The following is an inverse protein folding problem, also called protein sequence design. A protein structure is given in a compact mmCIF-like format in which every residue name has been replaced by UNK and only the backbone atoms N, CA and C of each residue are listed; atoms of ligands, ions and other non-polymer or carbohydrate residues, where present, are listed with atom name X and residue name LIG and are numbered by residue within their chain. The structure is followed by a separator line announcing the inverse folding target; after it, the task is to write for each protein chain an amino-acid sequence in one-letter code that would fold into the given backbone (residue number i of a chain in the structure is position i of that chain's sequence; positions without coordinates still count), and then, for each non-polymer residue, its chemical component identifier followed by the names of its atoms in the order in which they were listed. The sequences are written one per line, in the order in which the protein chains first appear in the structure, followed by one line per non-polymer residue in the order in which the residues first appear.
data_IF_036619299851
#
_entry.id   IF_036619299851
#
_cell.length_a   1.000
_cell.length_b   1.000
_cell.length_c   1.000
_cell.angle_alpha   90.00
_cell.angle_beta   90.00
_cell.angle_gamma   90.00
#
_symmetry.space_group_name_H-M   'P 1'
#
loop_
_entity.id
_entity.type
_entity.pdbx_description
1 polymer ?
#
# COMPACT_ATOMS: atom_id res chain seq x y z
N UNK A 1 12.21 30.92 28.64
CA UNK A 1 11.45 30.77 27.64
C UNK A 1 12.11 30.02 26.45
N UNK A 2 13.39 29.47 26.69
CA UNK A 2 14.10 28.65 25.63
C UNK A 2 13.98 27.35 25.64
N UNK A 3 13.39 26.49 26.83
CA UNK A 3 13.12 25.33 27.89
C UNK A 3 12.04 24.40 27.33
N UNK A 4 10.85 25.87 27.56
CA UNK A 4 9.26 25.25 27.51
C UNK A 4 8.94 25.06 25.47
N UNK A 5 9.56 26.05 24.85
CA UNK A 5 9.89 25.80 23.09
C UNK A 5 10.11 24.55 23.06
N UNK A 6 11.24 24.18 23.57
CA UNK A 6 11.87 22.65 22.84
C UNK A 6 11.16 21.29 23.84
N UNK A 7 10.36 21.32 24.63
CA UNK A 7 9.56 20.30 25.56
C UNK A 7 8.68 20.17 24.38
N UNK A 8 7.37 21.16 23.97
CA UNK A 8 6.56 21.45 23.06
C UNK A 8 7.05 20.35 21.62
N UNK A 9 8.01 21.28 21.15
CA UNK A 9 8.53 20.48 20.14
C UNK A 9 8.68 19.08 20.10
N UNK A 10 9.43 18.66 20.84
CA UNK A 10 9.65 16.90 21.24
C UNK A 10 8.07 16.22 21.79
N UNK A 11 7.47 17.10 22.50
CA UNK A 11 6.05 16.31 22.50
C UNK A 11 5.10 16.27 21.13
N UNK A 12 5.25 17.22 20.71
CA UNK A 12 4.62 17.08 18.95
C UNK A 12 5.20 15.69 18.39
N UNK A 13 6.84 16.13 18.27
CA UNK A 13 7.20 14.75 17.64
C UNK A 13 6.65 13.40 18.19
N UNK A 14 7.03 13.28 19.02
CA UNK A 14 6.54 11.61 20.32
C UNK A 14 4.52 11.82 19.66
N UNK A 15 3.88 12.49 19.40
CA UNK A 15 2.74 12.42 19.31
C UNK A 15 2.51 12.73 18.01
N UNK A 16 2.92 12.77 16.67
CA UNK A 16 3.31 12.27 15.53
C UNK A 16 3.29 11.12 15.65
N UNK A 17 4.96 10.89 15.73
CA UNK A 17 5.13 9.21 15.80
C UNK A 17 3.92 8.44 16.21
N UNK A 18 3.59 8.41 17.61
CA UNK A 18 2.75 7.45 18.07
C UNK A 18 1.48 7.60 17.11
N UNK A 19 0.76 8.46 16.56
CA UNK A 19 -0.22 8.25 15.85
C UNK A 19 0.02 7.83 14.65
N UNK A 20 1.40 7.90 14.12
CA UNK A 20 1.23 6.61 12.77
C UNK A 20 1.92 5.15 13.34
N UNK A 21 1.89 4.99 14.31
CA UNK A 21 2.30 3.88 14.94
C UNK A 21 0.81 3.22 15.10
N UNK A 22 -0.08 3.63 15.81
CA UNK A 22 -1.03 3.11 15.93
C UNK A 22 -1.76 2.97 14.90
N UNK A 23 -1.83 3.83 13.75
CA UNK A 23 -2.00 3.49 12.59
C UNK A 23 -1.82 2.06 11.21
N UNK A 24 0.07 1.74 12.00
CA UNK A 24 0.56 1.01 11.26
C UNK A 24 -0.06 0.03 11.53
N UNK A 25 0.14 -0.57 12.77
CA UNK A 25 -0.33 -2.07 13.72
C UNK A 25 -1.91 -1.99 13.03
N UNK A 26 -2.81 -1.32 13.38
CA UNK A 26 -4.40 -1.18 12.64
C UNK A 26 -4.26 -1.69 11.16
N UNK A 27 -4.01 -0.96 9.90
CA UNK A 27 -3.93 -0.77 9.16
C UNK A 27 -2.68 -1.95 8.48
N UNK A 28 -2.27 -2.84 8.77
CA UNK A 28 -1.56 -3.84 8.78
C UNK A 28 -2.12 -5.43 9.07
N UNK A 29 -2.99 -5.23 9.70
CA UNK A 29 -3.70 -6.54 10.28
C UNK A 29 -5.15 -6.62 9.39
N UNK A 30 -5.01 -5.28 8.95
CA UNK A 30 -6.33 -5.78 8.07
C UNK A 30 -6.00 -5.63 6.56
N UNK A 31 -4.86 -5.51 6.41
CA UNK A 31 -4.55 -5.77 5.15
C UNK A 31 -3.45 -7.12 4.89
N UNK A 32 -4.28 -8.14 5.39
CA UNK A 32 -3.96 -9.26 5.43
C UNK A 32 -4.62 -10.11 4.61
N UNK A 33 -4.46 -11.12 3.89
CA UNK A 33 -5.04 -12.38 3.31
C UNK A 33 -5.04 -11.44 1.84
N UNK A 34 -6.33 -12.01 0.76
CA UNK A 34 -6.51 -12.17 -0.59
C UNK A 34 -7.19 -10.86 -1.03
N UNK A 35 -6.64 -9.76 -2.14
CA UNK A 35 -7.70 -8.76 -2.75
C UNK A 35 -7.40 -8.78 -3.86
N UNK A 36 -8.59 -8.95 -4.24
CA UNK A 36 -8.91 -8.58 -5.93
C UNK A 36 -9.29 -7.27 -6.11
N UNK A 37 -8.30 -6.99 -7.67
CA UNK A 37 -8.33 -6.13 -7.80
C UNK A 37 -9.95 -5.52 -8.46
N UNK A 38 -11.00 -4.90 -8.45
CA UNK A 38 -12.16 -4.52 -8.95
C UNK A 38 -12.35 -3.51 -9.73
N UNK A 39 -11.58 -2.39 -9.63
CA UNK A 39 -11.62 -1.16 -10.35
C UNK A 39 -10.77 -0.67 -10.54
N UNK A 40 -10.21 0.11 -11.98
CA UNK A 40 -9.05 0.90 -12.47
C UNK A 40 -9.44 2.33 -12.86
N UNK A 41 -9.77 3.01 -11.86
CA UNK A 41 -10.14 4.35 -12.37
C UNK A 41 -12.12 4.65 -12.30
N UNK A 42 -12.44 3.72 -11.63
CA UNK A 42 -13.76 3.46 -11.70
C UNK A 42 -14.35 2.64 -12.68
N UNK A 43 -13.28 2.13 -13.14
CA UNK A 43 -13.90 1.30 -14.35
C UNK A 43 -13.16 -0.19 -14.22
N UNK A 44 -13.77 -1.24 -14.85
CA UNK A 44 -13.31 -2.34 -14.92
C UNK A 44 -11.83 -2.57 -15.23
N UNK A 45 -11.25 -3.38 -14.86
CA UNK A 45 -9.69 -3.75 -14.94
C UNK A 45 -9.43 -4.60 -16.17
N UNK A 46 -8.39 -3.86 -17.35
CA UNK A 46 -8.34 -4.42 -18.16
C UNK A 46 -7.81 -6.12 -18.07
N UNK A 47 -6.60 -5.82 -17.05
CA UNK A 47 -5.97 -7.01 -16.54
C UNK A 47 -6.35 -7.23 -15.06
N UNK A 48 -7.16 -8.28 -14.53
CA UNK A 48 -7.83 -8.34 -13.22
C UNK A 48 -6.05 -9.15 -12.84
N UNK A 49 -6.50 -8.75 -11.83
CA UNK A 49 -5.13 -9.61 -10.76
C UNK A 49 -5.65 -9.34 -9.22
N UNK A 50 -4.63 -10.11 -8.81
CA UNK A 50 -5.04 -10.68 -7.47
C UNK A 50 -3.76 -10.00 -6.15
N UNK A 51 -3.76 -9.59 -5.19
CA UNK A 51 -2.42 -9.35 -4.01
C UNK A 51 -3.29 -10.27 -2.89
N UNK A 52 -2.21 -11.28 -2.47
CA UNK A 52 -1.86 -11.98 -1.16
C UNK A 52 -0.67 -11.80 -0.09
N UNK A 53 -1.66 -10.76 0.45
CA UNK A 53 -0.50 -10.03 1.71
C UNK A 53 -0.56 -11.56 2.88
N UNK A 54 1.02 -12.14 2.42
CA UNK A 54 1.01 -13.61 3.62
C UNK A 54 1.66 -13.24 4.71
N UNK A 55 2.50 -12.58 4.91
CA UNK A 55 2.73 -12.11 6.22
C UNK A 55 3.14 -10.57 6.28
N UNK A 56 3.97 -10.01 7.78
CA UNK A 56 4.24 -8.48 7.09
C UNK A 56 4.75 -8.00 6.41
N UNK A 57 5.81 -8.55 5.34
CA UNK A 57 6.37 -8.16 4.30
C UNK A 57 6.23 -8.66 3.42
N UNK A 58 5.56 -9.82 3.09
CA UNK A 58 5.42 -10.61 1.77
C UNK A 58 4.12 -10.68 1.19
N UNK A 59 4.17 -10.22 -0.23
CA UNK A 59 2.86 -10.62 -0.57
C UNK A 59 3.02 -11.04 -2.08
N UNK A 60 2.06 -11.77 -2.36
CA UNK A 60 1.71 -12.17 -3.99
C UNK A 60 0.95 -11.47 -4.61
N UNK A 61 1.60 -11.24 -5.93
CA UNK A 61 0.93 -10.56 -7.25
C UNK A 61 0.44 -12.01 -8.29
N UNK A 62 -0.92 -12.04 -8.43
CA UNK A 62 -1.60 -13.05 -9.14
C UNK A 62 -2.05 -12.28 -10.38
N UNK A 63 -1.20 -12.23 -11.86
CA UNK A 63 -2.02 -11.61 -13.00
C UNK A 63 -1.85 -12.82 -14.12
N UNK A 64 -2.89 -12.68 -15.20
CA UNK A 64 -2.59 -13.41 -16.54
C UNK A 64 -2.25 -14.93 -15.84
N UNK A 65 -2.43 -15.62 -14.57
CA UNK A 65 -2.55 -17.32 -14.29
C UNK A 65 -0.85 -17.60 -14.05
N UNK A 66 0.11 -16.17 -13.89
CA UNK A 66 1.35 -16.13 -13.17
C UNK A 66 1.08 -15.95 -12.02
N UNK A 67 2.46 -15.97 -11.04
CA UNK A 67 2.51 -15.67 -9.77
C UNK A 67 3.67 -14.96 -9.58
N UNK A 68 3.77 -13.85 -9.07
CA UNK A 68 5.27 -13.19 -8.99
C UNK A 68 4.91 -12.98 -7.27
N UNK A 69 6.18 -13.04 -6.74
CA UNK A 69 6.45 -12.62 -4.99
C UNK A 69 7.12 -11.56 -5.37
N UNK A 70 6.72 -10.60 -4.17
CA UNK A 70 6.60 -9.75 -4.03
C UNK A 70 7.06 -9.52 -2.61
N UNK A 71 7.64 -7.94 -2.21
CA UNK A 71 7.85 -7.56 -0.38
C UNK A 71 7.01 -6.02 -0.60
N UNK A 72 6.52 -5.71 0.53
CA UNK A 72 5.81 -4.65 0.49
C UNK A 72 6.47 -4.10 1.85
N UNK A 73 6.11 -2.70 1.95
CA UNK A 73 5.75 -2.05 3.41
C UNK A 73 4.59 -1.50 3.60
N UNK A 74 4.15 -1.31 4.71
CA UNK A 74 2.88 -0.28 4.95
C UNK A 74 3.09 0.62 6.14
N UNK A 75 3.21 1.69 5.86
CA UNK A 75 3.36 2.99 6.79
C UNK A 75 2.28 4.59 6.61
N UNK A 76 1.92 4.42 7.87
CA UNK A 76 1.12 5.36 7.99
C UNK A 76 -0.07 4.75 7.16
N UNK A 77 -0.07 5.42 5.76
CA UNK A 77 -1.43 4.89 5.12
C UNK A 77 -0.75 4.45 3.45
N UNK A 78 0.53 4.94 3.18
CA UNK A 78 1.41 4.65 2.22
C UNK A 78 2.11 2.79 2.16
N UNK A 79 1.17 2.33 0.92
CA UNK A 79 1.79 0.78 0.63
C UNK A 79 2.70 1.16 -0.38
N UNK A 80 3.94 0.61 -0.19
CA UNK A 80 5.06 0.20 -0.79
C UNK A 80 4.97 -1.52 -1.47
N UNK A 81 5.09 -1.78 -2.78
CA UNK A 81 4.79 -2.77 -3.22
C UNK A 81 6.47 -3.14 -4.16
N UNK A 82 6.83 -4.17 -4.39
CA UNK A 82 7.94 -4.05 -5.10
C UNK A 82 7.85 -5.64 -5.49
N UNK A 83 8.45 -6.12 -6.41
CA UNK A 83 8.26 -7.50 -7.21
C UNK A 83 9.51 -7.58 -8.60
N UNK A 84 10.41 -7.92 -7.92
CA UNK A 84 11.91 -8.55 -9.01
C UNK A 84 11.29 -9.01 -9.74
N UNK A 85 10.65 -9.72 -10.28
CA UNK A 85 10.25 -10.87 -11.03
C UNK A 85 9.50 -10.10 -12.19
N UNK A 86 8.69 -9.29 -11.26
CA UNK A 86 7.91 -8.54 -12.50
C UNK A 86 8.69 -7.45 -13.28
N UNK A 87 9.25 -8.11 -13.82
CA UNK A 87 10.56 -6.52 -14.52
C UNK A 87 10.70 -5.35 -13.75
N UNK A 88 11.30 -5.82 -12.55
CA UNK A 88 11.40 -5.17 -11.63
C UNK A 88 10.31 -4.04 -10.83
N UNK A 89 9.52 -4.32 -10.97
CA UNK A 89 8.02 -3.62 -10.39
C UNK A 89 7.70 -3.27 -9.25
N UNK A 90 7.75 -1.59 -8.92
CA UNK A 90 8.00 -1.04 -7.73
C UNK A 90 6.83 -0.07 -7.70
N UNK A 91 6.14 -0.18 -6.90
CA UNK A 91 4.68 0.84 -6.32
C UNK A 91 4.76 1.55 -5.39
N UNK A 92 4.32 2.61 -5.53
CA UNK A 92 3.77 3.32 -4.13
C UNK A 92 2.18 3.95 -3.86
N UNK A 93 1.86 3.57 -3.63
CA UNK A 93 -0.04 3.66 -3.56
C UNK A 93 0.11 4.83 -1.87
N UNK A 94 -1.23 6.05 -1.85
CA UNK A 94 -1.63 6.56 -1.19
C UNK A 94 -2.73 5.73 -0.98
N UNK A 95 -3.22 5.01 0.01
CA UNK A 95 -4.06 4.47 0.64
C UNK A 95 -5.04 5.61 1.06
N UNK A 96 -6.51 5.69 0.53
CA UNK A 96 -7.50 6.62 0.72
C UNK A 96 -8.03 6.19 1.66
N UNK A 97 -8.61 4.70 1.76
CA UNK A 97 -9.59 4.09 2.38
C UNK A 97 -8.78 2.39 2.42
N UNK A 98 -9.09 2.08 3.85
CA UNK A 98 -9.20 0.56 4.23
C UNK A 98 -10.24 0.09 4.88
N UNK A 99 -10.96 -0.18 4.78
CA UNK A 99 -12.58 -0.84 5.28
C UNK A 99 -12.57 -2.48 5.05
N UNK A 100 -12.96 -2.88 6.08
CA UNK A 100 -12.64 -4.76 6.41
C UNK A 100 -12.64 -5.63 5.07
N UNK A 101 -13.74 -5.00 4.22
CA UNK A 101 -13.48 -6.15 2.75
C UNK A 101 -12.84 -4.67 1.74
N UNK A 102 -12.85 -3.36 1.47
CA UNK A 102 -12.52 -2.84 0.72
C UNK A 102 -11.24 -2.10 0.80
N UNK A 103 -10.28 -2.19 -0.54
CA UNK A 103 -9.05 -1.16 -0.13
C UNK A 103 -9.07 -0.08 -1.52
N UNK A 104 -8.96 1.37 -1.39
CA UNK A 104 -8.92 1.91 -2.41
C UNK A 104 -7.51 2.76 -2.44
N UNK A 105 -6.91 3.15 -3.26
CA UNK A 105 -5.24 4.04 -3.30
C UNK A 105 -5.04 4.58 -4.71
N UNK A 106 -4.48 5.75 -4.30
CA UNK A 106 -3.79 6.44 -5.79
C UNK A 106 -2.43 5.35 -5.66
N UNK A 107 -1.99 5.51 -6.84
CA UNK A 107 -0.78 5.28 -7.17
C UNK A 107 0.00 6.53 -7.40
N UNK A 108 0.96 6.54 -6.35
CA UNK A 108 1.75 7.56 -6.27
C UNK A 108 3.39 7.89 -7.20
N UNK A 109 3.70 6.09 -7.24
CA UNK A 109 4.89 6.50 -7.95
C UNK A 109 4.86 4.95 -8.55
N UNK A 110 5.25 4.82 -9.77
CA UNK A 110 5.37 3.66 -10.47
C UNK A 110 6.87 3.25 -11.45
N UNK A 111 7.25 2.09 -11.36
CA UNK A 111 8.43 2.00 -12.39
C UNK A 111 8.67 0.40 -12.55
N UNK A 112 8.88 0.23 -13.51
CA UNK A 112 9.56 -1.02 -14.12
C UNK A 112 11.67 -0.79 -14.65
N UNK A 113 11.43 -1.74 -14.95
CA UNK A 113 13.01 -2.02 -15.98
C UNK A 113 12.81 -1.24 -17.08
N UNK A 114 11.60 -0.88 -17.84
CA UNK A 114 11.37 -0.50 -18.67
C UNK A 114 10.95 1.34 -18.45
N UNK A 115 11.36 1.66 -17.18
CA UNK A 115 11.11 3.15 -17.02
C UNK A 115 9.93 3.55 -15.94
N UNK A 116 9.74 4.97 -16.12
CA UNK A 116 9.15 5.30 -14.97
C UNK A 116 7.44 5.54 -15.91
N UNK A 117 6.60 4.63 -15.49
CA UNK A 117 5.02 4.91 -15.79
C UNK A 117 4.11 6.53 -15.14
N UNK A 118 2.91 6.42 -15.67
CA UNK A 118 2.09 7.63 -15.23
C UNK A 118 1.32 7.50 -13.99
N UNK A 119 1.99 8.14 -12.65
CA UNK A 119 1.01 7.85 -11.73
C UNK A 119 -0.24 8.87 -11.66
N UNK A 120 -1.04 8.23 -10.77
CA UNK A 120 -2.61 9.37 -10.83
C UNK A 120 -3.52 8.26 -10.65
N UNK A 121 -3.36 7.07 -11.16
CA UNK A 121 -4.33 5.77 -11.37
C UNK A 121 -4.69 5.41 -10.04
N UNK A 122 -6.38 5.28 -9.95
CA UNK A 122 -6.95 4.67 -8.35
C UNK A 122 -7.37 3.67 -8.48
N UNK A 123 -6.84 2.67 -7.60
CA UNK A 123 -7.16 1.11 -7.19
C UNK A 123 -8.10 0.68 -6.76
N UNK A 124 -9.02 0.17 -6.41
CA UNK A 124 -9.84 -0.66 -5.88
C UNK A 124 -10.12 -2.07 -5.79
N UNK A 125 -10.06 -2.54 -4.31
CA UNK A 125 -9.25 -4.07 -4.37
C UNK A 125 -10.18 -4.28 -3.44
N UNK A 126 -11.07 -5.36 -3.74
CA UNK A 126 -12.08 -6.10 -2.71
C UNK A 126 -11.05 -7.23 -1.98
N UNK A 127 -11.14 -7.78 -0.57
CA UNK A 127 -11.08 -8.42 0.14
C UNK A 127 -11.69 -9.92 -0.12
N UNK A 128 -11.05 -10.77 0.14
CA UNK A 128 -11.72 -12.17 -0.21
C UNK A 128 -12.37 -12.33 1.41
N UNK A 129 -13.45 -13.20 1.33
CA UNK A 129 -13.95 -14.01 2.74
C UNK A 129 -12.56 -14.57 3.62
#
# INVERSE_FOLDING_TARGET
MKHTLRLCIVCLMVLCMSSCQENYNHYRELIYGTWDLTAVDKAAPDIPNTLYFKTSTSVLLTEEEKAYEGQYQFYCNVLTLHFAEKQDLYQDWRVTSLKDSLMTAVVEYYFTTEGEQEPGTVLEYKKRP
#
